data_IF_296743012420
#
_entry.id   IF_296743012420
#
_cell.length_a   1.000
_cell.length_b   1.000
_cell.length_c   1.000
_cell.angle_alpha   90.00
_cell.angle_beta   90.00
_cell.angle_gamma   90.00
#
_symmetry.space_group_name_H-M   'P 1'
#
loop_
_entity.id
_entity.type
_entity.pdbx_description
1 polymer ?
#
# COMPACT_ATOMS: atom_id res chain seq x y z
N UNK A 1 -31.74 -72.10 -21.51
CA UNK A 1 -32.35 -71.45 -20.47
C UNK A 1 -32.33 -70.24 -21.42
N UNK A 2 -33.46 -69.44 -22.10
CA UNK A 2 -33.33 -68.28 -22.56
C UNK A 2 -32.63 -67.07 -22.17
N UNK A 3 -31.89 -66.43 -23.00
CA UNK A 3 -30.92 -65.53 -22.68
C UNK A 3 -32.17 -63.87 -22.09
N UNK A 4 -33.10 -64.32 -22.14
CA UNK A 4 -34.32 -63.00 -21.47
C UNK A 4 -34.02 -62.90 -19.96
N UNK A 5 -33.76 -63.85 -19.56
CA UNK A 5 -33.62 -63.54 -17.87
C UNK A 5 -32.78 -62.99 -17.21
N UNK A 6 -31.47 -62.92 -17.89
CA UNK A 6 -30.24 -62.53 -17.19
C UNK A 6 -30.27 -60.74 -18.22
N UNK A 7 -31.36 -60.68 -18.76
CA UNK A 7 -31.12 -59.23 -19.20
C UNK A 7 -32.47 -58.28 -18.35
N UNK A 8 -33.20 -59.05 -17.74
CA UNK A 8 -33.97 -58.54 -16.60
C UNK A 8 -33.58 -58.61 -15.44
N UNK A 9 -32.85 -59.64 -15.10
CA UNK A 9 -32.19 -59.28 -13.76
C UNK A 9 -31.01 -57.80 -13.96
N UNK A 10 -30.59 -57.85 -14.91
CA UNK A 10 -29.20 -56.81 -14.72
C UNK A 10 -29.82 -55.45 -14.85
N UNK A 11 -31.06 -55.42 -15.45
CA UNK A 11 -31.62 -54.01 -15.55
C UNK A 11 -32.58 -53.82 -14.45
N UNK A 12 -33.12 -54.49 -13.79
CA UNK A 12 -33.30 -54.44 -11.96
C UNK A 12 -32.56 -54.20 -11.16
N UNK A 13 -31.11 -54.90 -11.13
CA UNK A 13 -30.12 -54.41 -10.72
C UNK A 13 -29.86 -52.72 -10.69
N UNK A 14 -29.44 -52.38 -11.86
CA UNK A 14 -29.00 -51.11 -12.64
C UNK A 14 -29.77 -50.16 -12.01
N UNK A 15 -31.14 -50.26 -11.74
CA UNK A 15 -32.47 -49.59 -11.74
C UNK A 15 -32.77 -49.54 -9.83
N UNK A 16 -32.37 -50.60 -9.32
CA UNK A 16 -31.93 -50.78 -7.60
C UNK A 16 -30.42 -50.07 -7.11
N UNK A 17 -29.48 -50.25 -8.23
CA UNK A 17 -28.24 -49.62 -8.08
C UNK A 17 -28.74 -47.78 -8.36
N UNK A 18 -29.23 -47.44 -9.19
CA UNK A 18 -29.80 -46.10 -9.32
C UNK A 18 -30.41 -45.34 -8.60
N UNK A 19 -31.66 -46.38 -7.60
CA UNK A 19 -32.48 -45.91 -6.47
C UNK A 19 -31.61 -45.80 -5.27
N UNK A 20 -30.60 -46.34 -4.88
CA UNK A 20 -29.58 -46.64 -3.82
C UNK A 20 -28.60 -45.11 -3.71
N UNK A 21 -28.88 -44.55 -4.83
CA UNK A 21 -27.58 -43.39 -5.24
C UNK A 21 -28.34 -42.69 -4.67
N UNK A 22 -29.62 -42.26 -5.25
CA UNK A 22 -30.78 -41.27 -5.54
C UNK A 22 -30.75 -41.02 -3.74
N UNK A 23 -30.59 -41.86 -3.01
CA UNK A 23 -30.78 -41.37 -1.75
C UNK A 23 -29.79 -40.20 -0.69
N UNK A 24 -29.45 -39.24 -1.90
CA UNK A 24 -28.88 -37.72 -1.26
C UNK A 24 -29.34 -37.46 -1.90
N UNK A 25 -30.56 -36.61 -2.31
CA UNK A 25 -31.40 -35.40 -2.78
C UNK A 25 -30.61 -34.31 -1.65
N UNK A 26 -29.94 -33.31 -2.36
CA UNK A 26 -29.52 -32.60 -1.35
C UNK A 26 -31.32 -31.97 -0.69
N UNK A 27 -30.87 -31.97 0.61
CA UNK A 27 -31.89 -31.69 1.39
C UNK A 27 -32.61 -30.68 1.17
N UNK A 28 -33.69 -30.85 0.79
CA UNK A 28 -34.96 -29.63 0.23
C UNK A 28 -34.90 -28.77 1.11
N UNK A 29 -34.92 -27.57 1.40
CA UNK A 29 -34.50 -26.05 2.52
C UNK A 29 -36.13 -26.61 2.93
N UNK A 30 -36.41 -26.14 4.28
CA UNK A 30 -37.87 -26.12 4.41
C UNK A 30 -38.48 -25.35 4.36
N UNK A 31 -37.97 -24.37 4.25
CA UNK A 31 -38.56 -23.07 3.21
C UNK A 31 -39.38 -23.21 1.92
N UNK A 32 -38.70 -24.02 1.26
CA UNK A 32 -39.40 -24.69 0.14
C UNK A 32 -40.41 -25.60 -0.02
N UNK A 33 -40.81 -26.21 1.26
CA UNK A 33 -42.55 -26.52 1.81
C UNK A 33 -42.88 -26.39 1.92
N UNK A 34 -43.09 -25.03 2.38
CA UNK A 34 -44.41 -24.51 3.22
C UNK A 34 -44.82 -23.68 1.81
N UNK A 35 -43.71 -23.23 0.61
CA UNK A 35 -44.03 -22.46 -0.44
C UNK A 35 -45.00 -23.35 -1.43
N UNK A 36 -44.72 -24.50 -1.34
CA UNK A 36 -45.11 -25.30 -1.77
C UNK A 36 -46.81 -26.42 -1.90
N UNK A 37 -46.84 -25.91 -0.28
CA UNK A 37 -48.45 -25.87 0.31
C UNK A 37 -49.53 -24.95 -0.01
N UNK A 38 -48.83 -24.05 -0.61
CA UNK A 38 -49.57 -22.52 -0.52
C UNK A 38 -49.69 -22.15 -1.92
N UNK A 39 -49.20 -22.23 -2.88
CA UNK A 39 -49.18 -21.74 -4.16
C UNK A 39 -49.36 -23.15 -5.38
N UNK A 40 -49.82 -23.03 -6.66
CA UNK A 40 -50.32 -23.99 -7.19
C UNK A 40 -49.21 -24.13 -8.37
N UNK A 41 -49.15 -24.94 -9.31
CA UNK A 41 -47.58 -25.39 -9.69
C UNK A 41 -47.34 -24.29 -10.68
N UNK A 42 -47.97 -23.80 -11.34
CA UNK A 42 -47.07 -22.35 -12.06
C UNK A 42 -46.89 -21.43 -11.00
N UNK A 43 -47.53 -21.19 -10.45
CA UNK A 43 -47.28 -19.93 -9.20
C UNK A 43 -45.90 -19.79 -8.49
N UNK A 44 -45.78 -21.71 -8.32
CA UNK A 44 -44.25 -21.98 -7.76
C UNK A 44 -43.08 -21.95 -8.83
N UNK A 45 -43.79 -22.45 -9.71
CA UNK A 45 -42.58 -21.88 -11.02
C UNK A 45 -42.02 -20.55 -10.78
N UNK A 46 -43.30 -19.88 -10.93
CA UNK A 46 -42.91 -18.12 -10.92
C UNK A 46 -41.46 -17.63 -9.78
N UNK A 47 -42.32 -18.41 -8.62
CA UNK A 47 -41.74 -18.19 -7.54
C UNK A 47 -40.45 -18.49 -6.87
N UNK A 48 -39.79 -19.75 -8.02
CA UNK A 48 -38.42 -20.28 -7.88
C UNK A 48 -37.49 -19.69 -9.15
N UNK A 49 -38.45 -19.02 -10.10
CA UNK A 49 -37.90 -18.25 -11.54
C UNK A 49 -37.36 -17.00 -10.42
N UNK A 50 -38.24 -16.39 -9.56
CA UNK A 50 -38.05 -14.74 -8.94
C UNK A 50 -37.18 -15.07 -7.84
N UNK A 51 -37.11 -15.92 -7.34
CA UNK A 51 -36.30 -16.77 -5.85
C UNK A 51 -34.42 -16.63 -6.71
N UNK A 52 -34.37 -17.69 -7.56
CA UNK A 52 -33.31 -17.86 -8.61
C UNK A 52 -32.03 -16.64 -8.44
N UNK A 53 -32.89 -15.70 -8.25
CA UNK A 53 -32.25 -14.27 -8.88
C UNK A 53 -32.44 -12.86 -7.66
N UNK A 54 -31.99 -13.86 -6.52
CA UNK A 54 -31.98 -13.09 -5.34
C UNK A 54 -30.87 -12.14 -4.95
N UNK A 55 -30.21 -11.94 -6.07
CA UNK A 55 -28.78 -11.15 -5.85
C UNK A 55 -28.69 -10.17 -6.92
N UNK A 56 -28.44 -9.05 -6.27
CA UNK A 56 -28.23 -8.14 -7.77
C UNK A 56 -27.79 -8.29 -8.92
N UNK A 57 -26.64 -9.16 -8.69
CA UNK A 57 -26.17 -9.43 -9.50
C UNK A 57 -26.24 -11.03 -10.60
N UNK A 58 -27.77 -11.57 -9.90
CA UNK A 58 -28.08 -12.50 -10.47
C UNK A 58 -29.36 -12.06 -11.55
N UNK A 59 -29.99 -10.99 -11.10
CA UNK A 59 -30.76 -10.39 -11.60
C UNK A 59 -30.28 -9.30 -12.80
N UNK A 60 -29.07 -9.13 -13.08
CA UNK A 60 -28.16 -8.43 -13.91
C UNK A 60 -27.87 -9.12 -14.98
N UNK A 61 -27.32 -10.15 -14.57
CA UNK A 61 -26.84 -11.51 -15.56
C UNK A 61 -28.25 -11.64 -16.63
N UNK A 62 -29.25 -12.20 -15.85
CA UNK A 62 -30.58 -12.53 -16.13
C UNK A 62 -31.26 -11.24 -17.14
N UNK A 63 -30.90 -10.02 -16.57
CA UNK A 63 -31.24 -8.72 -17.93
C UNK A 63 -30.75 -9.00 -19.18
N UNK A 64 -28.94 -8.76 -18.81
CA UNK A 64 -28.26 -9.06 -20.37
C UNK A 64 -28.23 -10.58 -20.64
N UNK A 65 -28.67 -11.02 -20.34
CA UNK A 65 -28.83 -12.75 -21.16
C UNK A 65 -30.37 -12.59 -21.97
N UNK A 66 -31.12 -11.66 -21.51
CA UNK A 66 -32.62 -11.72 -21.87
C UNK A 66 -32.16 -11.05 -22.74
N UNK A 67 -31.93 -9.59 -22.87
CA UNK A 67 -30.99 -8.50 -24.10
C UNK A 67 -30.83 -9.31 -25.07
N UNK A 68 -29.50 -10.34 -24.89
CA UNK A 68 -28.75 -10.80 -26.03
C UNK A 68 -29.87 -11.43 -26.54
N UNK A 69 -30.35 -12.44 -25.92
CA UNK A 69 -31.47 -13.40 -26.74
C UNK A 69 -32.24 -12.60 -27.70
N UNK A 70 -32.77 -11.09 -27.35
CA UNK A 70 -34.32 -10.48 -27.61
C UNK A 70 -33.76 -10.09 -29.44
N UNK A 71 -32.78 -9.01 -28.65
CA UNK A 71 -31.84 -7.88 -29.20
C UNK A 71 -30.99 -8.06 -30.54
N UNK A 72 -29.80 -9.33 -30.15
CA UNK A 72 -29.04 -9.85 -30.51
C UNK A 72 -27.94 -9.23 -29.93
N UNK A 73 -26.22 -9.78 -30.14
CA UNK A 73 -25.13 -8.31 -30.19
C UNK A 73 -24.03 -9.78 -29.36
N UNK A 74 -23.06 -9.37 -28.75
CA UNK A 74 -22.24 -10.36 -28.12
C UNK A 74 -22.07 -9.89 -26.57
N UNK A 75 -21.24 -10.49 -25.90
CA UNK A 75 -20.97 -10.03 -24.48
C UNK A 75 -19.81 -9.08 -24.66
N UNK A 76 -18.88 -9.17 -25.97
CA UNK A 76 -17.99 -7.71 -25.72
C UNK A 76 -18.23 -6.72 -26.39
N UNK A 77 -19.50 -6.52 -26.51
CA UNK A 77 -20.21 -5.14 -26.91
C UNK A 77 -20.71 -4.16 -25.43
N UNK A 78 -20.57 -5.07 -24.60
CA UNK A 78 -20.67 -4.39 -23.06
C UNK A 78 -19.84 -4.12 -22.34
N UNK A 79 -18.15 -4.44 -23.30
CA UNK A 79 -16.64 -4.07 -22.33
C UNK A 79 -16.59 -2.84 -22.69
N UNK A 80 -17.39 -2.00 -21.22
CA UNK A 80 -16.61 -0.41 -20.87
C UNK A 80 -15.09 -0.01 -21.42
N UNK A 81 -15.26 1.23 -21.79
CA UNK A 81 -14.05 1.72 -22.13
C UNK A 81 -13.36 2.69 -20.98
N UNK A 82 -12.42 1.74 -20.34
CA UNK A 82 -11.73 2.19 -19.28
C UNK A 82 -10.18 3.28 -19.53
N UNK A 83 -10.47 3.40 -21.09
CA UNK A 83 -9.39 4.18 -21.01
C UNK A 83 -9.71 5.92 -20.52
N UNK A 84 -9.96 6.79 -20.08
CA UNK A 84 -10.35 7.76 -19.47
C UNK A 84 -10.61 7.37 -17.98
N UNK A 85 -10.51 6.12 -17.65
CA UNK A 85 -11.38 5.83 -15.80
C UNK A 85 -9.85 6.35 -15.26
N UNK A 86 -10.02 7.82 -14.01
CA UNK A 86 -9.19 7.90 -13.38
C UNK A 86 -9.77 7.74 -11.79
N UNK A 87 -8.84 6.81 -11.14
CA UNK A 87 -9.02 6.29 -9.91
C UNK A 87 -8.17 7.34 -8.92
N UNK A 88 -8.74 7.14 -7.82
CA UNK A 88 -7.97 7.70 -6.95
C UNK A 88 -6.69 7.26 -6.68
N UNK A 89 -6.29 6.24 -6.91
CA UNK A 89 -4.52 6.31 -6.86
C UNK A 89 -4.01 7.16 -8.05
N UNK A 90 -4.27 7.36 -9.58
CA UNK A 90 -3.78 8.20 -10.40
C UNK A 90 -4.04 9.51 -10.07
N UNK A 91 -4.68 9.92 -8.54
CA UNK A 91 -4.98 11.63 -8.43
C UNK A 91 -4.18 11.77 -7.45
N UNK A 92 -4.02 10.77 -6.42
CA UNK A 92 -2.77 10.52 -5.39
C UNK A 92 -1.45 10.66 -6.07
N UNK A 93 -1.18 10.16 -7.19
CA UNK A 93 0.47 10.01 -7.70
C UNK A 93 0.40 11.36 -8.50
N UNK A 94 -0.24 12.09 -9.10
CA UNK A 94 -0.37 13.18 -9.72
C UNK A 94 0.03 14.91 -8.90
N UNK A 95 -1.00 14.59 -7.60
CA UNK A 95 -0.83 15.45 -6.46
C UNK A 95 -0.07 15.40 -5.35
N UNK A 96 0.62 14.12 -5.46
CA UNK A 96 1.05 13.76 -4.14
C UNK A 96 2.49 14.36 -4.01
N UNK A 97 2.83 14.94 -2.52
CA UNK A 97 3.88 15.40 -2.22
C UNK A 97 5.11 14.61 -1.24
N UNK A 98 5.91 14.60 -1.04
CA UNK A 98 6.97 14.51 -0.55
C UNK A 98 6.80 14.48 1.44
N UNK A 99 6.83 16.16 1.09
CA UNK A 99 6.53 16.64 2.72
C UNK A 99 4.98 17.60 1.98
N UNK A 100 4.57 17.75 2.76
CA UNK A 100 3.63 18.94 3.38
C UNK A 100 4.01 20.00 4.24
N UNK A 101 4.01 21.29 3.73
CA UNK A 101 4.81 22.31 4.21
C UNK A 101 3.00 22.81 5.38
N UNK A 102 2.82 23.47 6.74
CA UNK A 102 1.85 24.03 7.35
C UNK A 102 1.23 25.09 6.31
N UNK A 103 2.36 25.99 5.13
CA UNK A 103 2.05 27.22 4.57
C UNK A 103 1.17 26.92 3.14
N UNK A 104 1.43 25.41 2.65
CA UNK A 104 0.84 24.42 1.55
C UNK A 104 -0.61 23.65 1.83
N UNK A 105 -1.20 24.90 1.54
CA UNK A 105 -2.92 24.81 1.88
C UNK A 105 -3.52 24.39 0.42
N UNK A 106 -4.57 22.99 0.66
CA UNK A 106 -5.10 22.58 -0.13
C UNK A 106 -6.46 22.77 -1.19
N UNK A 107 -5.69 23.62 -2.49
CA UNK A 107 -7.11 24.86 -3.28
C UNK A 107 -8.05 23.42 -3.83
N UNK A 108 -7.29 22.51 -4.18
CA UNK A 108 -8.06 21.75 -5.30
C UNK A 108 -8.88 20.10 -4.17
N UNK A 109 -9.59 19.67 -4.54
CA UNK A 109 -10.35 18.66 -4.09
C UNK A 109 -9.34 17.39 -4.08
N UNK A 110 -8.44 17.18 -5.58
CA UNK A 110 -7.65 16.06 -5.68
C UNK A 110 -6.29 16.58 -4.36
N UNK A 111 -6.09 17.77 -4.05
CA UNK A 111 -5.09 18.23 -3.20
C UNK A 111 -5.15 17.43 -1.71
N UNK A 112 -6.73 18.16 -1.62
CA UNK A 112 -7.12 17.35 -0.61
C UNK A 112 -7.59 16.33 0.00
N UNK A 113 -7.27 15.24 -1.04
CA UNK A 113 -7.45 13.72 -1.21
C UNK A 113 -5.57 13.23 -0.72
N UNK A 114 -4.72 13.67 -1.67
CA UNK A 114 -3.45 13.96 -1.54
C UNK A 114 -3.14 13.97 -0.12
N UNK A 115 -3.64 14.72 0.21
CA UNK A 115 -2.77 15.57 2.01
C UNK A 115 -3.52 14.76 2.82
N UNK A 116 -4.71 13.97 3.19
CA UNK A 116 -5.38 13.03 3.81
C UNK A 116 -4.85 11.68 3.31
N UNK A 117 -4.53 11.30 1.94
CA UNK A 117 -3.75 10.09 2.64
C UNK A 117 -2.28 10.42 3.30
N UNK A 118 -1.52 11.64 3.07
CA UNK A 118 -0.13 11.83 3.46
C UNK A 118 -0.27 11.92 4.60
N UNK A 119 -1.36 12.52 5.78
CA UNK A 119 -1.57 12.29 6.88
C UNK A 119 -1.26 11.22 7.23
N UNK A 120 -2.71 10.27 7.24
CA UNK A 120 -2.12 8.87 7.44
C UNK A 120 -1.08 8.15 7.23
N UNK A 121 -0.11 8.45 6.51
CA UNK A 121 1.31 7.68 6.36
C UNK A 121 2.01 7.85 7.83
N UNK A 122 2.55 6.95 8.26
CA UNK A 122 3.80 6.61 8.84
C UNK A 122 5.10 7.28 8.90
N UNK A 123 5.27 8.28 9.77
CA UNK A 123 6.51 9.22 9.04
C UNK A 123 7.72 9.28 9.43
N UNK A 124 7.83 8.19 10.30
CA UNK A 124 9.04 7.72 11.63
C UNK A 124 10.28 7.57 10.56
N UNK A 125 9.82 6.71 9.73
CA UNK A 125 11.42 6.02 9.50
C UNK A 125 10.80 5.59 7.42
N UNK A 126 11.74 5.89 6.56
CA UNK A 126 11.50 5.79 5.26
C UNK A 126 12.60 4.34 5.05
N UNK A 127 12.18 3.94 3.93
CA UNK A 127 12.92 3.01 3.04
C UNK A 127 13.17 3.48 2.35
N UNK A 128 14.71 2.80 1.84
CA UNK A 128 15.50 3.64 1.01
C UNK A 128 15.89 1.90 0.17
N UNK A 129 15.85 2.79 -1.65
CA UNK A 129 16.54 1.70 -2.52
C UNK A 129 18.05 2.33 -3.00
N UNK A 130 19.12 1.68 -2.08
CA UNK A 130 20.72 1.16 -2.55
C UNK A 130 20.84 0.38 -3.88
N UNK A 131 20.48 0.32 -4.56
CA UNK A 131 20.87 -0.28 -6.30
C UNK A 131 21.95 0.16 -6.75
N UNK A 132 21.86 1.43 -7.16
CA UNK A 132 22.65 2.44 -7.52
C UNK A 132 23.57 3.21 -6.40
N UNK A 133 24.01 2.56 -5.57
CA UNK A 133 25.15 3.43 -4.73
C UNK A 133 26.29 3.46 -4.81
N UNK A 134 26.75 3.07 -6.31
CA UNK A 134 28.09 3.49 -6.58
C UNK A 134 28.00 4.21 -7.19
N UNK A 135 26.95 4.75 -7.98
CA UNK A 135 26.93 6.71 -8.52
C UNK A 135 26.37 7.46 -7.47
N UNK A 136 26.31 7.06 -6.49
CA UNK A 136 25.54 7.89 -5.25
C UNK A 136 24.49 8.53 -5.05
N UNK A 137 23.54 7.44 -6.29
CA UNK A 137 21.91 8.00 -6.15
C UNK A 137 21.50 7.23 -5.33
N UNK A 138 20.57 7.49 -4.88
CA UNK A 138 19.91 6.62 -3.92
C UNK A 138 18.21 6.74 -3.86
N UNK A 139 17.06 6.42 -3.85
CA UNK A 139 15.69 6.53 -3.45
C UNK A 139 15.57 6.12 -2.63
N UNK A 140 14.11 6.96 -2.33
CA UNK A 140 13.60 6.95 -0.65
C UNK A 140 11.97 6.82 -1.01
N UNK A 141 11.17 6.04 -0.34
CA UNK A 141 9.91 6.32 -0.11
C UNK A 141 9.37 6.38 1.32
N UNK A 142 8.57 6.54 1.79
CA UNK A 142 7.51 6.02 2.94
C UNK A 142 6.97 4.72 2.98
N UNK A 143 6.86 4.27 4.02
CA UNK A 143 6.50 2.93 4.21
C UNK A 143 4.94 2.88 4.12
N UNK A 144 4.56 1.45 3.41
CA UNK A 144 3.11 1.23 3.08
C UNK A 144 2.79 0.47 4.51
N UNK A 145 1.33 0.05 4.91
CA UNK A 145 1.25 -0.34 6.05
C UNK A 145 1.11 -1.74 6.28
N UNK A 146 1.46 -2.71 5.24
CA UNK A 146 1.66 -3.92 5.11
C UNK A 146 3.46 -4.15 5.60
N UNK A 147 4.34 -2.85 5.49
CA UNK A 147 5.89 -2.46 5.28
C UNK A 147 6.05 -2.34 7.17
N UNK A 148 5.04 -1.57 7.18
CA UNK A 148 5.01 -1.33 8.86
C UNK A 148 4.02 -2.29 9.87
N UNK A 149 3.28 -3.24 9.40
CA UNK A 149 2.81 -4.11 10.39
C UNK A 149 4.25 -4.88 10.33
N UNK A 150 4.65 -5.52 8.99
CA UNK A 150 5.77 -6.63 9.40
C UNK A 150 7.12 -5.46 10.01
N UNK A 151 7.25 -4.21 10.22
CA UNK A 151 8.14 -3.81 10.67
C UNK A 151 9.20 -3.36 9.95
N UNK A 152 9.30 -3.60 8.56
CA UNK A 152 10.43 -3.29 8.00
C UNK A 152 11.15 -1.93 7.82
N UNK A 153 11.76 -1.55 8.25
CA UNK A 153 12.53 -0.18 8.47
C UNK A 153 12.84 -0.11 9.88
N UNK A 154 12.57 -0.31 10.70
CA UNK A 154 12.43 -0.64 12.15
C UNK A 154 13.23 -1.86 13.24
N UNK A 155 12.78 -2.62 12.75
CA UNK A 155 12.88 -3.76 13.17
C UNK A 155 13.59 -4.49 12.06
N UNK A 156 13.30 -4.18 11.21
CA UNK A 156 14.15 -5.43 9.73
C UNK A 156 15.26 -4.07 9.03
N UNK A 157 15.98 -4.26 8.34
CA UNK A 157 16.93 -3.21 7.45
C UNK A 157 15.74 -2.34 6.45
N UNK A 158 16.04 -1.18 6.24
CA UNK A 158 15.25 -0.31 5.65
C UNK A 158 15.76 -0.82 3.87
N UNK A 159 16.70 -1.04 3.49
CA UNK A 159 16.50 -1.12 1.94
C UNK A 159 15.68 -2.26 1.67
N UNK A 160 15.22 -2.20 0.44
CA UNK A 160 13.78 -2.62 -0.29
C UNK A 160 14.66 -4.14 -0.54
N UNK A 161 15.72 -3.67 -1.27
CA UNK A 161 16.37 -5.26 -1.43
C UNK A 161 17.47 -5.79 -1.24
N UNK A 162 17.06 -5.55 0.51
CA UNK A 162 17.54 -6.21 1.51
C UNK A 162 17.26 -7.47 2.15
N UNK A 163 17.57 -8.64 1.79
CA UNK A 163 17.63 -10.12 1.99
C UNK A 163 17.91 -10.13 3.96
N UNK A 164 18.30 -9.83 4.08
CA UNK A 164 19.05 -9.75 5.66
C UNK A 164 17.95 -9.71 6.67
N UNK A 165 17.88 -10.94 7.52
CA UNK A 165 16.28 -10.10 8.03
C UNK A 165 16.72 -9.88 9.57
N UNK A 166 15.51 -9.96 10.22
CA UNK A 166 15.52 -9.29 11.63
C UNK A 166 16.61 -9.78 12.64
N UNK A 167 17.57 -10.49 12.22
CA UNK A 167 18.26 -10.33 13.53
C UNK A 167 19.46 -9.96 13.33
N UNK A 168 19.69 -9.07 12.26
CA UNK A 168 20.92 -8.22 12.02
C UNK A 168 20.79 -6.59 12.87
N UNK A 169 21.45 -6.71 13.54
CA UNK A 169 22.01 -5.23 14.55
C UNK A 169 22.38 -4.23 13.63
N UNK A 170 20.47 -3.58 13.69
CA UNK A 170 20.30 -1.93 12.71
C UNK A 170 20.81 -0.95 14.00
N UNK A 171 21.64 -0.04 12.79
CA UNK A 171 22.14 1.60 12.82
C UNK A 171 20.72 2.14 12.48
N UNK A 172 20.81 3.49 13.33
CA UNK A 172 19.67 4.52 12.63
C UNK A 172 20.88 5.76 12.07
N UNK A 173 20.31 6.10 11.15
CA UNK A 173 21.02 7.46 9.96
C UNK A 173 19.78 8.40 9.87
N UNK A 174 20.28 9.63 10.02
CA UNK A 174 19.39 11.05 9.62
C UNK A 174 20.56 11.27 8.15
N UNK A 175 19.42 11.23 6.96
CA UNK A 175 20.19 11.56 5.67
C UNK A 175 19.02 13.03 5.21
N UNK A 176 20.38 14.04 5.16
CA UNK A 176 19.72 14.88 4.23
C UNK A 176 19.49 14.46 2.80
N UNK A 177 18.03 14.25 2.81
CA UNK A 177 17.27 13.69 1.23
C UNK A 177 17.04 15.36 0.50
N UNK A 178 17.85 15.45 -0.44
CA UNK A 178 17.31 16.44 -1.61
C UNK A 178 16.78 16.00 -2.35
N UNK A 179 15.73 16.36 -2.91
CA UNK A 179 14.70 16.29 -4.12
C UNK A 179 13.69 16.71 -4.60
N UNK A 180 13.47 16.54 -6.18
CA UNK A 180 13.01 17.78 -7.09
C UNK A 180 11.73 17.26 -6.81
N UNK A 181 10.68 18.43 -6.82
CA UNK A 181 9.24 18.19 -6.75
C UNK A 181 8.73 19.74 -7.28
N UNK A 182 7.40 19.04 -7.99
CA UNK A 182 7.52 20.53 -9.39
C UNK A 182 8.26 21.31 -9.67
N UNK A 183 9.19 21.03 -10.27
CA UNK A 183 10.34 21.96 -10.66
C UNK A 183 11.38 22.86 -9.00
N UNK A 184 11.18 22.64 -8.30
CA UNK A 184 11.92 23.45 -7.13
C UNK A 184 12.72 22.08 -6.15
N UNK A 185 13.84 22.72 -6.08
CA UNK A 185 15.08 21.97 -5.22
C UNK A 185 14.75 21.75 -3.84
N UNK A 186 13.58 20.39 -3.08
CA UNK A 186 13.23 20.50 -1.53
C UNK A 186 14.73 19.44 -1.00
N UNK A 187 14.83 20.16 0.66
CA UNK A 187 15.68 19.21 0.95
C UNK A 187 14.56 18.72 2.34
N UNK A 188 15.05 17.72 2.98
CA UNK A 188 14.45 16.72 4.02
C UNK A 188 15.11 16.11 4.85
N UNK A 189 15.56 16.16 6.20
CA UNK A 189 16.28 15.31 7.23
C UNK A 189 15.12 14.13 7.05
N UNK A 190 15.48 12.90 6.83
CA UNK A 190 14.70 11.35 7.08
C UNK A 190 15.44 10.87 7.97
N UNK A 191 14.92 10.01 8.64
CA UNK A 191 15.74 8.97 9.35
C UNK A 191 15.65 7.43 8.50
N UNK A 192 16.32 6.95 8.90
CA UNK A 192 16.53 5.45 8.22
C UNK A 192 17.37 4.31 9.52
N UNK A 193 16.70 3.12 9.30
CA UNK A 193 17.47 1.87 10.29
C UNK A 193 17.87 1.06 8.99
N UNK A 194 19.60 0.81 8.84
CA UNK A 194 19.56 -0.18 8.03
C UNK A 194 20.95 -0.81 8.95
N UNK A 195 21.21 -2.45 8.19
CA UNK A 195 21.98 -3.60 8.57
C UNK A 195 23.60 -2.80 8.31
N UNK A 196 24.05 -3.15 9.00
CA UNK A 196 26.02 -3.08 9.04
C UNK A 196 26.36 -2.97 7.08
N UNK A 197 26.08 -3.75 6.53
CA UNK A 197 26.42 -3.79 4.65
C UNK A 197 25.82 -2.72 4.07
N UNK A 198 24.24 -2.53 4.33
CA UNK A 198 23.48 -1.46 3.94
C UNK A 198 23.90 -0.26 4.43
N UNK A 199 24.16 -0.10 5.57
CA UNK A 199 24.92 1.18 6.50
C UNK A 199 26.67 1.67 5.76
N UNK A 200 27.03 0.60 4.68
CA UNK A 200 28.23 0.66 4.29
C UNK A 200 28.02 1.05 2.97
N UNK A 201 27.02 0.57 2.33
CA UNK A 201 26.67 0.80 0.76
C UNK A 201 26.21 2.51 0.63
N UNK A 202 25.41 3.01 1.78
CA UNK A 202 24.94 4.17 2.13
C UNK A 202 26.43 5.08 1.84
N UNK A 203 27.18 4.99 3.15
CA UNK A 203 28.66 5.64 3.14
C UNK A 203 29.43 5.16 1.94
N UNK A 204 29.27 5.08 0.83
CA UNK A 204 30.39 4.14 -0.66
C UNK A 204 31.56 4.97 -0.56
N UNK A 205 30.92 6.20 -1.47
CA UNK A 205 31.64 7.29 -1.53
C UNK A 205 32.31 8.34 -0.25
N UNK A 206 31.89 8.78 0.83
CA UNK A 206 32.96 9.11 1.87
C UNK A 206 33.84 8.05 2.19
N UNK A 207 33.41 6.96 2.39
CA UNK A 207 34.68 6.37 2.47
C UNK A 207 35.70 5.47 2.07
N UNK A 208 35.32 5.53 0.55
CA UNK A 208 36.19 5.85 -0.40
C UNK A 208 37.03 7.21 -0.42
N UNK A 209 36.31 8.53 -0.22
CA UNK A 209 37.29 9.58 0.01
C UNK A 209 38.62 9.74 1.37
N UNK A 210 37.61 8.95 2.22
CA UNK A 210 39.11 9.05 3.66
C UNK A 210 40.14 7.62 3.39
N UNK A 211 39.91 7.02 2.59
CA UNK A 211 40.69 5.73 2.39
C UNK A 211 41.88 5.96 1.36
N UNK A 212 41.33 7.15 0.01
CA UNK A 212 42.02 7.24 -0.98
C UNK A 212 42.59 8.60 -0.88
N UNK A 213 42.10 9.42 -0.29
CA UNK A 213 42.54 10.76 0.13
C UNK A 213 42.67 11.90 -0.63
N UNK A 214 42.76 11.53 -2.07
CA UNK A 214 42.80 12.30 -3.33
C UNK A 214 40.97 12.90 -3.85
N UNK A 215 41.12 14.12 -3.99
CA UNK A 215 39.78 14.79 -4.74
C UNK A 215 40.17 13.88 -6.16
N UNK A 216 39.62 13.24 -6.73
CA UNK A 216 39.40 12.19 -8.43
C UNK A 216 38.64 14.14 -9.31
N UNK A 217 39.45 14.67 -9.45
CA UNK A 217 39.20 16.12 -9.89
C UNK A 217 38.73 15.27 -11.47
N UNK A 218 37.67 16.36 -11.84
CA UNK A 218 37.13 16.37 -13.35
C UNK A 218 38.39 16.70 -13.68
N UNK A 219 38.83 16.02 -14.93
CA UNK A 219 39.59 16.59 -15.92
C UNK A 219 38.93 17.53 -16.71
N UNK A 220 39.31 19.15 -16.46
CA UNK A 220 38.88 19.97 -17.83
C UNK A 220 40.93 20.04 -17.69
N UNK A 221 41.40 20.14 -18.70
CA UNK A 221 42.52 20.79 -19.39
C UNK A 221 42.43 22.08 -19.64
N UNK A 222 43.64 22.19 -18.24
CA UNK A 222 44.43 23.58 -17.97
C UNK A 222 45.25 24.27 -19.34
N UNK A 223 45.22 25.41 -19.56
CA UNK A 223 46.53 25.64 -20.52
C UNK A 223 47.86 26.20 -19.59
N UNK A 224 49.13 25.70 -20.81
CA UNK A 224 50.71 25.66 -20.13
C UNK A 224 50.72 26.62 -19.27
N UNK A 225 51.68 26.38 -18.34
CA UNK A 225 52.98 26.83 -17.24
C UNK A 225 53.50 28.10 -18.26
N UNK A 226 53.68 28.88 -16.83
CA UNK A 226 54.40 30.04 -16.59
C UNK A 226 55.17 30.26 -15.47
N UNK A 227 56.53 30.50 -15.57
CA UNK A 227 57.62 29.76 -14.40
C UNK A 227 58.19 30.44 -13.28
N UNK A 228 58.88 30.36 -12.48
CA UNK A 228 59.54 31.39 -11.39
C UNK A 228 58.94 31.10 -10.14
N UNK A 229 59.93 29.97 -8.95
CA UNK A 229 61.08 30.18 -8.24
C UNK A 229 60.91 30.64 -6.86
N UNK A 230 61.10 29.85 -5.94
CA UNK A 230 61.90 30.44 -4.31
C UNK A 230 60.84 30.70 -3.54
N UNK A 231 60.90 29.69 -2.18
CA UNK A 231 61.43 30.02 -0.74
C UNK A 231 60.40 29.78 0.10
N UNK A 232 61.24 28.91 1.07
CA UNK A 232 60.84 29.15 2.65
C UNK A 232 59.53 28.23 3.16
N UNK A 233 59.84 27.73 4.60
CA UNK A 233 59.06 26.67 5.41
C UNK A 233 58.46 27.73 6.24
N UNK A 234 58.14 26.97 7.59
CA UNK A 234 57.09 26.69 8.15
C UNK A 234 56.17 27.37 8.67
N UNK A 235 54.70 27.55 9.30
CA UNK A 235 54.05 27.70 10.64
C UNK A 235 52.59 27.21 10.63
N UNK A 236 53.18 26.42 12.11
CA UNK A 236 52.33 25.49 12.95
C UNK A 236 51.02 26.50 12.96
N UNK A 237 49.66 25.88 12.75
CA UNK A 237 48.40 25.87 13.86
C UNK A 237 48.39 24.66 14.18
N UNK A 238 47.66 24.37 15.01
CA UNK A 238 46.54 23.10 15.30
C UNK A 238 45.98 24.18 16.63
N UNK A 239 44.08 23.90 16.71
CA UNK A 239 43.44 23.83 18.17
C UNK A 239 43.24 22.34 18.56
N UNK A 240 43.34 22.65 20.06
CA UNK A 240 42.88 21.39 20.74
C UNK A 240 41.83 21.72 21.62
N UNK A 241 40.81 20.80 22.04
CA UNK A 241 39.35 20.77 22.22
C UNK A 241 38.85 21.38 23.65
N UNK A 242 37.65 22.31 23.78
CA UNK A 242 37.33 22.29 24.65
C UNK A 242 36.35 21.58 25.42
N UNK A 243 36.57 20.90 26.64
CA UNK A 243 35.26 20.11 27.14
C UNK A 243 34.75 20.70 28.02
N UNK A 244 33.67 20.80 28.52
CA UNK A 244 32.52 21.63 29.38
C UNK A 244 31.19 21.24 29.74
N UNK A 245 30.74 19.85 29.76
CA UNK A 245 29.77 19.61 30.68
C UNK A 245 28.34 19.77 30.64
N UNK A 246 27.43 18.82 30.35
CA UNK A 246 25.80 18.14 30.86
C UNK A 246 25.40 18.73 32.29
N UNK A 247 24.46 19.51 32.14
CA UNK A 247 23.37 19.34 33.54
C UNK A 247 22.32 19.50 32.92
N UNK A 248 21.44 18.73 33.04
CA UNK A 248 19.99 18.50 32.66
C UNK A 248 19.02 19.51 33.62
N UNK A 249 17.76 19.89 32.50
CA UNK A 249 16.70 20.52 33.14
C UNK A 249 15.61 19.98 32.05
N UNK A 250 14.71 19.08 32.59
CA UNK A 250 13.58 18.36 31.61
C UNK A 250 12.51 19.69 32.29
N UNK A 251 11.82 20.54 31.59
CA UNK A 251 11.05 21.10 32.00
C UNK A 251 9.55 21.10 30.90
N UNK A 252 9.14 20.19 31.35
CA UNK A 252 7.40 19.78 31.13
C UNK A 252 6.96 20.82 30.61
N UNK A 253 6.77 21.62 30.31
CA UNK A 253 5.27 22.57 29.81
C UNK A 253 4.05 21.32 29.77
N UNK A 254 3.72 21.16 30.59
CA UNK A 254 1.91 21.02 30.66
C UNK A 254 1.08 21.46 30.52
N UNK A 255 0.82 21.80 28.97
CA UNK A 255 -0.29 22.66 28.70
C UNK A 255 -1.87 21.96 28.88
N UNK A 256 -2.41 22.33 30.09
CA UNK A 256 -3.74 22.05 30.18
C UNK A 256 -4.56 22.28 29.57
N UNK A 257 -5.22 21.49 28.90
CA UNK A 257 -6.51 21.70 28.14
C UNK A 257 -7.69 20.95 29.01
N UNK A 258 -8.70 22.04 29.59
CA UNK A 258 -9.54 22.00 30.34
C UNK A 258 -10.60 20.41 30.28
N UNK A 259 -10.50 20.26 30.98
CA UNK A 259 -11.51 18.60 31.29
C UNK A 259 -12.94 19.41 31.24
N UNK A 260 -13.80 19.00 29.30
CA UNK A 260 -15.33 19.10 29.98
C UNK A 260 -15.64 17.83 30.16
N UNK A 261 -16.36 17.27 30.89
CA UNK A 261 -17.27 16.58 31.50
C UNK A 261 -18.12 16.42 30.36
N UNK A 262 -18.03 15.17 29.82
CA UNK A 262 -18.96 14.46 28.87
C UNK A 262 -19.09 12.76 28.78
N UNK A 263 -20.76 12.30 29.38
CA UNK A 263 -20.26 11.11 29.74
C UNK A 263 -20.14 10.13 28.25
N UNK A 264 -19.36 8.58 28.03
CA UNK A 264 -19.69 7.74 26.91
C UNK A 264 -20.65 7.83 26.63
N UNK A 265 -20.66 9.02 25.11
CA UNK A 265 -21.62 8.76 23.93
C UNK A 265 -21.99 7.11 23.44
N UNK A 266 -23.32 6.70 23.66
CA UNK A 266 -23.44 5.55 23.30
C UNK A 266 -22.64 5.54 21.42
N UNK A 267 -22.85 3.75 21.60
CA UNK A 267 -22.59 3.75 19.61
C UNK A 267 -23.55 4.41 18.51
N UNK A 268 -24.60 4.46 19.46
CA UNK A 268 -26.00 4.58 17.95
C UNK A 268 -25.94 6.14 18.38
N UNK A 269 -25.25 7.06 18.83
CA UNK A 269 -25.53 8.34 18.79
C UNK A 269 -24.03 8.65 17.86
N UNK A 270 -23.04 8.37 17.90
CA UNK A 270 -21.17 8.29 16.63
C UNK A 270 -21.85 7.70 15.61
N UNK A 271 -23.15 7.07 15.27
CA UNK A 271 -23.69 5.83 13.86
C UNK A 271 -24.40 7.38 13.58
N UNK A 272 -25.11 8.32 14.12
CA UNK A 272 -26.26 8.96 14.10
C UNK A 272 -25.29 10.50 13.54
N UNK A 273 -24.70 10.72 14.08
CA UNK A 273 -23.46 12.07 13.50
C UNK A 273 -22.91 11.40 12.36
N UNK A 274 -22.14 10.12 12.14
CA UNK A 274 -21.98 9.71 11.16
C UNK A 274 -22.65 9.96 10.16
N UNK A 275 -24.07 9.84 10.02
CA UNK A 275 -24.66 9.75 9.16
C UNK A 275 -25.28 11.23 8.53
N UNK A 276 -25.15 12.08 9.28
CA UNK A 276 -25.86 13.36 9.58
C UNK A 276 -25.04 14.24 8.57
N UNK A 277 -23.44 13.95 8.40
CA UNK A 277 -22.44 14.55 8.08
C UNK A 277 -22.40 14.29 6.60
N UNK A 278 -22.67 13.01 6.52
CA UNK A 278 -22.33 12.35 5.27
C UNK A 278 -23.82 13.15 4.46
N UNK A 279 -24.98 13.68 4.02
CA UNK A 279 -26.09 14.39 3.65
C UNK A 279 -25.96 15.77 3.46
N UNK A 280 -24.75 16.96 3.94
CA UNK A 280 -24.61 18.06 4.26
C UNK A 280 -23.54 18.14 2.84
#
# INVERSE_FOLDING_TARGET
MPASYFRCMVLAWQLEAARATASTLPAVNPESQEAAALLGPQELCEYYKNKAYSSTYDRHRKLVNDYLQYYGGSWSDFKRDDATDRRDIDVIREHGRFLWSDKDEPKNWSERLAKRYWDKLFKEYCLVDLSRFKENKFGMRWRLEKEVISGKGQFTCGNVRCTAGADARLRSWEVNFAYKEHGEHRNALVKLRLCRDCSDKLNYRYKRRDVTGQKVGSEEPAPRRGETTATDEPETKRPKPGDGNQTDVWRSTTQTQSAQSSAPKTQEEEFDEYFADMLL
#
